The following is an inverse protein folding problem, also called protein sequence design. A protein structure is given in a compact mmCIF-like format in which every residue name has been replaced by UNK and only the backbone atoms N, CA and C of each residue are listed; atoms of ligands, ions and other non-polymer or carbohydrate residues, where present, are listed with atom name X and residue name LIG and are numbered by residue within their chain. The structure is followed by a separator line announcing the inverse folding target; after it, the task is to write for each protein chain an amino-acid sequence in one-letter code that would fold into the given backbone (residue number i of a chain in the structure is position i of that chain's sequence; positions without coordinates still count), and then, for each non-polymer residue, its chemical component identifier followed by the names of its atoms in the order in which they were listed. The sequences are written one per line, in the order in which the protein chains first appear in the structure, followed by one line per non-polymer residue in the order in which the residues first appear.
data_IF_763807681749
#
_entry.id   IF_763807681749
#
_cell.length_a   1.000
_cell.length_b   1.000
_cell.length_c   1.000
_cell.angle_alpha   90.00
_cell.angle_beta   90.00
_cell.angle_gamma   90.00
#
_symmetry.space_group_name_H-M   'P 1'
#
loop_
_entity.id
_entity.type
_entity.pdbx_description
1 polymer ?
#
# COMPACT_ATOMS: atom_id res chain seq x y z
N UNK A 1 -3.07 19.51 -25.29
CA UNK A 1 -4.50 19.46 -24.68
C UNK A 1 -3.72 18.26 -23.28
N UNK A 2 -4.94 18.61 -21.87
CA UNK A 2 -4.44 17.52 -21.40
C UNK A 2 -4.96 16.21 -21.21
N UNK A 3 -4.10 15.07 -21.05
CA UNK A 3 -4.67 13.70 -21.06
C UNK A 3 -5.50 13.62 -19.89
N UNK A 4 -6.47 12.57 -20.26
CA UNK A 4 -7.48 12.93 -19.58
C UNK A 4 -7.35 10.79 -19.41
N UNK A 5 -7.43 10.04 -18.29
CA UNK A 5 -7.96 8.91 -18.01
C UNK A 5 -8.73 8.60 -17.12
N UNK A 6 -9.56 7.75 -17.50
CA UNK A 6 -10.78 7.24 -16.64
C UNK A 6 -11.69 8.74 -15.69
N UNK A 7 -11.48 9.68 -16.35
CA UNK A 7 -12.60 11.14 -16.16
C UNK A 7 -11.33 11.51 -15.16
N UNK A 8 -10.02 11.42 -14.87
CA UNK A 8 -9.36 11.60 -14.17
C UNK A 8 -7.88 12.68 -14.72
N UNK A 9 -7.68 13.51 -14.34
CA UNK A 9 -6.63 14.46 -14.98
C UNK A 9 -5.48 13.38 -15.02
N UNK A 10 -4.29 13.45 -16.01
CA UNK A 10 -3.25 12.66 -15.97
C UNK A 10 -1.98 13.79 -15.68
N UNK A 11 -0.68 13.45 -15.47
CA UNK A 11 0.22 14.22 -15.22
C UNK A 11 1.76 13.85 -15.68
N UNK A 12 2.70 14.27 -16.46
CA UNK A 12 3.87 13.81 -16.80
C UNK A 12 4.90 14.63 -15.95
N UNK A 13 5.51 14.11 -15.01
CA UNK A 13 6.45 15.04 -14.39
C UNK A 13 7.75 14.17 -15.14
N UNK A 14 9.00 15.39 -15.44
CA UNK A 14 10.21 14.73 -16.24
C UNK A 14 11.07 15.16 -15.15
N UNK A 15 10.85 15.19 -13.97
CA UNK A 15 11.82 15.13 -12.99
C UNK A 15 10.94 14.75 -11.39
N UNK A 16 11.57 14.24 -10.65
CA UNK A 16 11.27 14.27 -8.88
C UNK A 16 10.95 15.54 -8.66
N UNK A 17 11.58 16.91 -8.91
CA UNK A 17 11.37 18.31 -8.42
C UNK A 17 9.74 18.50 -9.65
N UNK A 18 9.93 18.43 -10.26
CA UNK A 18 8.49 18.44 -11.46
C UNK A 18 7.31 18.20 -10.67
N UNK A 19 7.13 16.93 -10.07
CA UNK A 19 6.21 16.17 -9.77
C UNK A 19 5.95 17.03 -8.25
N UNK A 20 7.15 16.98 -7.40
CA UNK A 20 6.82 18.01 -6.04
C UNK A 20 6.17 19.27 -6.58
N UNK A 21 6.81 19.76 -7.27
CA UNK A 21 5.83 21.42 -7.84
C UNK A 21 4.77 21.57 -7.73
N UNK A 22 4.15 20.29 -8.49
CA UNK A 22 2.92 20.11 -8.83
C UNK A 22 1.96 19.35 -7.82
N UNK A 23 2.70 18.69 -6.75
CA UNK A 23 1.90 18.50 -5.76
C UNK A 23 1.94 20.03 -4.50
N UNK A 24 2.73 20.45 -4.31
CA UNK A 24 2.43 22.42 -4.20
C UNK A 24 1.42 22.61 -4.36
N UNK A 25 1.12 22.73 -5.41
CA UNK A 25 -0.02 23.63 -6.09
C UNK A 25 -1.19 22.94 -5.66
N UNK A 26 -1.16 21.59 -5.97
CA UNK A 26 -1.98 20.78 -6.31
C UNK A 26 -3.34 19.97 -5.17
N UNK A 27 -1.98 19.69 -4.50
CA UNK A 27 -2.52 18.89 -3.41
C UNK A 27 -3.61 18.76 -2.63
N UNK A 28 -4.27 20.12 -2.21
CA UNK A 28 -4.91 20.88 -1.26
C UNK A 28 -6.52 20.48 -2.61
N UNK A 29 -6.12 21.03 -3.99
CA UNK A 29 -7.13 21.03 -4.77
C UNK A 29 -7.86 19.23 -5.33
N UNK A 30 -6.73 18.88 -5.68
CA UNK A 30 -7.18 17.84 -6.02
C UNK A 30 -7.01 16.61 -5.34
N UNK A 31 -8.07 15.28 -5.61
CA UNK A 31 -8.14 14.50 -5.04
C UNK A 31 -7.48 13.53 -5.56
N UNK A 32 -7.05 13.34 -6.76
CA UNK A 32 -6.14 12.43 -7.39
C UNK A 32 -5.64 12.47 -8.76
N UNK A 33 -4.91 11.66 -9.39
CA UNK A 33 -4.12 12.46 -10.67
C UNK A 33 -3.50 10.76 -11.13
N UNK A 34 -3.29 10.60 -12.31
CA UNK A 34 -2.79 9.52 -13.06
C UNK A 34 -1.83 9.86 -13.50
N UNK A 35 -0.63 9.85 -12.43
CA UNK A 35 0.98 10.15 -12.93
C UNK A 35 1.72 9.42 -14.29
N UNK A 36 2.04 9.75 -14.92
CA UNK A 36 2.90 9.63 -16.13
C UNK A 36 4.27 8.87 -16.09
N UNK A 37 4.94 7.88 -15.36
CA UNK A 37 5.76 7.56 -15.87
C UNK A 37 6.29 6.62 -16.85
N UNK A 38 7.79 7.25 -17.01
CA UNK A 38 8.43 6.54 -18.12
C UNK A 38 9.54 5.25 -17.65
N UNK A 39 9.60 4.52 -18.24
CA UNK A 39 10.31 3.36 -17.76
C UNK A 39 12.01 3.97 -18.32
N UNK A 40 13.08 3.34 -17.27
CA UNK A 40 14.66 3.63 -17.64
C UNK A 40 14.78 3.01 -19.05
N UNK A 41 14.42 2.24 -19.31
CA UNK A 41 15.01 2.09 -20.59
C UNK A 41 14.90 3.26 -21.47
N UNK A 42 13.47 3.90 -21.83
CA UNK A 42 13.61 4.63 -22.64
C UNK A 42 14.30 6.00 -22.73
N UNK A 43 14.96 5.60 -21.66
CA UNK A 43 15.99 7.61 -21.14
C UNK A 43 15.24 8.45 -21.69
N UNK A 44 13.90 8.71 -21.44
CA UNK A 44 12.69 9.72 -22.02
C UNK A 44 12.99 10.32 -20.22
N UNK A 45 13.58 11.63 -19.69
CA UNK A 45 12.94 12.32 -18.50
C UNK A 45 11.65 11.72 -17.32
N UNK A 46 11.94 10.90 -16.36
CA UNK A 46 10.81 10.96 -15.93
C UNK A 46 11.06 10.61 -14.55
N UNK A 47 10.31 11.28 -13.19
CA UNK A 47 10.11 10.55 -11.92
C UNK A 47 10.29 9.26 -11.61
N UNK A 48 10.42 8.64 -10.92
CA UNK A 48 10.97 7.19 -11.07
C UNK A 48 9.75 6.91 -9.54
N UNK A 49 9.34 6.04 -9.78
CA UNK A 49 7.90 5.19 -8.66
C UNK A 49 9.43 5.71 -7.36
N UNK A 50 9.69 5.27 -7.01
CA UNK A 50 10.41 5.25 -5.59
C UNK A 50 10.31 6.86 -5.21
N UNK A 51 10.83 7.34 -6.11
CA UNK A 51 10.82 9.45 -5.76
C UNK A 51 9.22 9.55 -5.89
N UNK A 52 8.52 9.69 -6.66
CA UNK A 52 7.29 10.01 -6.88
C UNK A 52 6.32 9.03 -5.31
N UNK A 53 6.72 8.47 -5.16
CA UNK A 53 5.81 7.79 -3.88
C UNK A 53 6.17 8.92 -2.56
N UNK A 54 7.80 9.39 -2.42
CA UNK A 54 8.52 9.73 -1.30
C UNK A 54 7.67 11.26 -1.42
N UNK A 55 7.26 11.59 -3.02
CA UNK A 55 7.30 13.09 -2.57
C UNK A 55 5.73 12.93 -2.22
N UNK A 56 5.07 11.85 -2.46
CA UNK A 56 3.73 12.03 -2.34
C UNK A 56 3.35 11.84 -0.88
N UNK A 57 4.28 10.74 -0.29
CA UNK A 57 3.95 10.71 1.23
C UNK A 57 4.28 12.51 1.84
N UNK A 58 5.08 13.79 1.56
CA UNK A 58 5.07 14.45 1.92
C UNK A 58 4.27 15.31 2.09
N UNK A 59 3.25 15.22 0.89
CA UNK A 59 1.75 15.93 0.80
C UNK A 59 0.65 15.14 1.33
N UNK A 60 0.75 14.19 2.20
CA UNK A 60 0.21 13.37 2.52
C UNK A 60 -0.61 12.72 1.50
N UNK A 61 -0.31 12.39 0.38
CA UNK A 61 -1.09 11.27 -0.86
C UNK A 61 -0.11 9.67 -0.79
N UNK A 62 -1.04 9.04 -1.56
CA UNK A 62 -0.60 7.73 -1.90
C UNK A 62 -0.54 7.00 -2.92
N UNK A 63 0.53 6.37 -3.10
CA UNK A 63 -0.22 5.34 -4.84
C UNK A 63 -0.97 4.36 -4.78
N UNK A 64 -1.32 4.12 -5.86
CA UNK A 64 -2.25 2.51 -5.36
C UNK A 64 -2.16 1.73 -6.51
N UNK A 65 -2.67 1.53 -7.69
CA UNK A 65 -2.53 0.78 -8.46
C UNK A 65 -1.58 1.49 -10.21
N UNK A 66 -0.80 0.50 -10.66
CA UNK A 66 -0.48 1.07 -12.15
C UNK A 66 -1.20 0.90 -13.07
N UNK A 67 -1.58 1.28 -14.13
CA UNK A 67 -2.19 0.39 -15.08
C UNK A 67 -0.53 0.85 -16.83
N UNK A 68 -1.16 -0.46 -17.69
CA UNK A 68 -0.25 0.11 -19.03
C UNK A 68 -0.92 1.17 -19.27
N UNK A 69 0.13 1.99 -19.69
CA UNK A 69 -0.66 3.09 -21.10
C UNK A 69 0.09 2.93 -22.72
N UNK A 70 1.27 2.32 -23.01
CA UNK A 70 1.68 2.45 -24.26
C UNK A 70 3.42 1.24 -23.62
N UNK A 71 4.32 0.94 -24.93
CA UNK A 71 5.42 0.88 -24.34
C UNK A 71 6.44 1.16 -23.84
N UNK A 72 6.96 1.88 -23.65
CA UNK A 72 7.46 3.18 -23.12
C UNK A 72 7.16 3.73 -21.56
N UNK A 73 6.06 3.99 -21.30
CA UNK A 73 5.21 4.25 -20.27
C UNK A 73 4.28 3.67 -19.41
N UNK A 74 4.19 4.11 -18.35
CA UNK A 74 2.37 3.72 -17.69
C UNK A 74 1.85 4.26 -16.67
N UNK A 75 1.01 4.50 -16.32
CA UNK A 75 -0.14 5.33 -15.44
C UNK A 75 0.55 4.97 -13.91
N UNK A 76 0.41 5.89 -12.99
CA UNK A 76 0.53 5.22 -11.74
C UNK A 76 -0.48 6.21 -10.81
N UNK A 77 -1.30 5.61 -10.52
CA UNK A 77 -2.36 6.22 -9.26
C UNK A 77 -2.25 7.21 -8.24
N UNK A 78 -1.58 8.36 -7.88
CA UNK A 78 -1.77 8.93 -6.94
C UNK A 78 -3.32 9.53 -6.53
N UNK A 79 -3.12 9.20 -4.88
CA UNK A 79 -4.61 9.96 -4.30
C UNK A 79 -4.13 10.61 -3.00
N UNK A 80 -5.21 11.68 -2.43
CA UNK A 80 -5.27 11.73 -0.89
C UNK A 80 -5.25 10.62 -0.61
N UNK A 81 -4.18 10.62 0.87
CA UNK A 81 -4.31 9.35 1.17
C UNK A 81 -5.78 9.30 2.22
N UNK A 82 -6.76 8.11 2.27
CA UNK A 82 -7.39 7.93 3.31
C UNK A 82 -7.50 7.83 4.58
N UNK A 83 -7.88 8.51 5.92
CA UNK A 83 -7.38 8.85 6.80
C UNK A 83 -7.37 7.33 7.69
N UNK A 84 -8.32 6.35 7.16
CA UNK A 84 -8.97 4.82 7.50
C UNK A 84 -7.70 4.14 7.21
N UNK A 85 -7.49 4.64 5.96
CA UNK A 85 -5.97 3.54 5.34
C UNK A 85 -4.63 2.89 6.41
N UNK A 86 -4.53 1.44 7.14
CA UNK A 86 -3.39 1.37 7.56
C UNK A 86 -2.31 1.92 7.16
N UNK A 87 -0.81 2.31 7.47
CA UNK A 87 0.39 2.25 6.97
C UNK A 87 1.28 1.00 6.96
N UNK A 88 1.73 0.77 6.30
CA UNK A 88 2.59 -0.55 5.79
C UNK A 88 4.31 0.08 6.47
N UNK A 89 4.77 -0.70 7.00
CA UNK A 89 5.91 -1.05 7.71
C UNK A 89 7.09 0.16 6.46
N UNK A 90 7.22 -0.36 5.43
CA UNK A 90 8.16 0.48 4.02
C UNK A 90 7.33 2.44 4.27
N UNK A 91 6.51 2.46 4.50
CA UNK A 91 5.90 4.02 4.24
C UNK A 91 5.94 5.06 5.43
N UNK A 92 6.03 3.99 6.93
CA UNK A 92 6.57 4.03 7.63
C UNK A 92 7.87 4.60 7.76
N UNK A 93 8.97 3.99 7.50
CA UNK A 93 10.10 3.86 7.47
C UNK A 93 10.44 4.90 6.38
N UNK A 94 9.42 5.36 5.46
CA UNK A 94 10.18 6.46 4.43
C UNK A 94 9.65 7.78 5.20
N UNK A 95 8.62 7.75 5.67
CA UNK A 95 8.04 9.29 6.06
C UNK A 95 8.90 9.56 7.33
N UNK A 96 9.74 8.75 7.97
CA UNK A 96 10.91 8.83 9.10
C UNK A 96 12.21 9.82 8.07
N UNK A 97 12.74 8.59 7.40
CA UNK A 97 13.66 9.67 6.70
C UNK A 97 13.70 10.40 5.75
N UNK A 98 11.69 11.11 5.93
CA UNK A 98 11.35 12.23 4.85
C UNK A 98 11.44 12.85 6.11
N UNK A 99 10.91 12.72 7.27
CA UNK A 99 11.26 13.58 8.47
C UNK A 99 12.71 14.16 8.56
N UNK A 100 13.26 13.20 8.93
CA UNK A 100 15.08 13.61 9.35
C UNK A 100 15.71 14.55 8.15
N UNK A 101 14.98 14.45 7.26
CA UNK A 101 15.57 15.13 6.13
C UNK A 101 14.70 17.07 5.75
N UNK A 102 13.84 16.73 6.63
CA UNK A 102 12.85 18.24 6.71
C UNK A 102 12.36 18.68 5.25
N UNK A 103 11.64 17.29 4.87
CA UNK A 103 11.01 17.87 3.60
C UNK A 103 10.02 17.32 3.47
N UNK A 104 8.89 17.02 5.21
CA UNK A 104 7.76 16.73 4.81
C UNK A 104 6.93 17.88 4.91
N UNK A 105 5.71 18.23 4.57
CA UNK A 105 4.98 18.98 4.32
C UNK A 105 3.77 19.27 5.30
N UNK A 106 2.99 20.17 5.94
CA UNK A 106 2.09 20.49 6.87
C UNK A 106 0.73 19.27 6.75
N UNK A 107 0.67 19.19 5.35
CA UNK A 107 -0.39 17.94 5.08
C UNK A 107 -0.01 16.58 5.41
N UNK A 108 1.14 16.38 4.89
CA UNK A 108 1.76 15.44 5.15
C UNK A 108 1.77 14.59 6.83
N UNK A 109 2.15 15.44 7.41
CA UNK A 109 2.77 15.08 9.02
C UNK A 109 0.88 15.71 9.49
N UNK A 110 0.15 15.79 9.22
CA UNK A 110 -0.83 16.05 9.53
C UNK A 110 -1.75 14.45 9.63
N UNK A 111 -1.34 13.83 8.05
CA UNK A 111 -1.68 12.65 7.77
C UNK A 111 -1.17 11.22 9.02
N UNK A 112 0.23 11.74 9.43
CA UNK A 112 0.77 10.91 10.54
C UNK A 112 0.17 11.07 11.85
N UNK A 113 -0.27 12.59 12.59
CA UNK A 113 -0.82 12.58 13.43
C UNK A 113 -1.98 12.02 13.65
N UNK A 114 -2.73 11.97 12.34
CA UNK A 114 -4.19 10.98 12.21
C UNK A 114 -3.87 9.91 12.50
N UNK A 115 -2.96 9.12 11.66
CA UNK A 115 -2.81 7.96 11.49
C UNK A 115 -2.30 7.36 13.22
N UNK A 116 -1.64 7.93 13.77
CA UNK A 116 -1.03 7.94 15.34
C UNK A 116 -2.69 7.90 16.12
N UNK A 117 -3.60 9.12 16.33
CA UNK A 117 -4.60 8.97 17.13
C UNK A 117 -5.54 8.07 16.80
N UNK A 118 -5.85 7.31 15.73
CA UNK A 118 -6.86 6.44 14.78
C UNK A 118 -6.47 5.01 14.85
N UNK A 119 -5.41 4.83 15.22
CA UNK A 119 -4.48 3.24 15.31
C UNK A 119 -3.86 3.28 14.25
N UNK A 120 -4.49 3.53 12.95
CA UNK A 120 -4.04 3.57 11.72
C UNK A 120 -2.27 3.02 11.44
N UNK A 121 -1.88 3.82 12.38
CA UNK A 121 -0.14 3.85 11.92
C UNK A 121 0.41 2.27 12.46
N UNK A 122 -0.04 1.96 13.69
CA UNK A 122 0.50 0.49 14.57
C UNK A 122 -0.21 -0.39 13.82
N UNK A 123 -1.55 -0.25 12.84
CA UNK A 123 -2.78 -1.61 12.67
C UNK A 123 -1.98 -2.94 12.08
N UNK A 124 -0.80 -2.24 11.23
CA UNK A 124 0.13 -3.81 10.77
C UNK A 124 1.04 -4.07 11.37
N UNK A 125 1.37 -4.22 12.85
CA UNK A 125 2.58 -4.45 13.00
C UNK A 125 2.51 -5.92 13.56
N UNK A 126 1.34 -6.38 13.66
CA UNK A 126 1.69 -7.96 14.22
C UNK A 126 1.51 -8.62 13.06
N UNK A 127 1.29 -8.07 11.41
CA UNK A 127 1.03 -9.02 10.41
C UNK A 127 2.34 -8.66 10.54
N UNK A 128 3.26 -7.44 10.37
CA UNK A 128 4.60 -7.35 10.09
C UNK A 128 5.80 -8.12 10.80
N UNK A 129 4.70 -8.62 11.87
CA UNK A 129 5.98 -9.90 12.91
C UNK A 129 5.38 -10.81 13.01
N UNK A 130 4.48 -11.29 12.15
CA UNK A 130 3.80 -12.69 12.04
C UNK A 130 3.27 -13.65 13.02
N UNK A 131 2.38 -12.68 13.98
CA UNK A 131 1.84 -12.86 15.20
C UNK A 131 0.04 -12.98 14.17
N UNK A 132 -0.20 -14.66 15.00
CA UNK A 132 -1.00 -15.10 14.63
C UNK A 132 -2.24 -14.85 15.02
N UNK A 133 -3.73 -14.53 15.02
CA UNK A 133 -4.28 -14.01 15.87
C UNK A 133 -5.27 -15.13 16.33
N UNK A 134 -5.58 -14.90 17.33
CA UNK A 134 -6.04 -15.74 18.83
C UNK A 134 -7.26 -16.83 18.18
N UNK A 135 -8.32 -16.30 17.13
CA UNK A 135 -9.18 -16.91 16.39
C UNK A 135 -8.53 -17.47 15.51
N UNK A 136 -7.45 -16.95 14.63
CA UNK A 136 -6.60 -18.17 13.68
C UNK A 136 -5.91 -19.33 13.87
N UNK A 137 -5.40 -19.18 15.12
CA UNK A 137 -4.33 -19.87 16.29
C UNK A 137 -5.45 -21.28 16.58
N UNK A 138 -6.71 -20.77 17.05
CA UNK A 138 -7.98 -21.78 17.80
C UNK A 138 -7.71 -22.63 16.48
N UNK A 139 -8.14 -22.47 14.97
CA UNK A 139 -8.44 -23.36 14.09
C UNK A 139 -7.42 -24.22 13.72
N UNK A 140 -6.00 -23.19 13.55
CA UNK A 140 -4.94 -24.33 13.38
C UNK A 140 -4.45 -25.36 14.43
N UNK A 141 -4.87 -24.98 15.60
CA UNK A 141 -4.97 -26.39 16.94
C UNK A 141 -5.84 -27.42 16.51
N UNK A 142 -7.34 -27.07 16.32
CA UNK A 142 -7.98 -28.51 15.68
C UNK A 142 -7.77 -28.95 13.85
N UNK A 143 -6.76 -28.12 13.67
CA UNK A 143 -5.74 -29.06 12.45
C UNK A 143 -4.66 -28.66 12.32
N UNK A 144 -3.91 -29.94 12.28
CA UNK A 144 -2.49 -29.83 12.36
C UNK A 144 -1.43 -30.01 10.99
N UNK A 145 -2.10 -30.53 10.25
CA UNK A 145 -2.22 -30.59 9.13
C UNK A 145 -1.60 -29.14 8.39
N UNK A 146 -2.99 -28.29 8.40
CA UNK A 146 -2.94 -27.26 8.51
C UNK A 146 -1.43 -25.89 8.36
N UNK A 147 -1.47 -26.03 9.95
CA UNK A 147 -0.68 -25.82 10.94
C UNK A 147 0.57 -25.84 10.37
N UNK A 148 1.21 -27.09 10.16
CA UNK A 148 2.36 -27.76 9.61
C UNK A 148 2.93 -27.26 8.39
N UNK A 149 1.95 -27.06 7.38
CA UNK A 149 1.87 -26.40 6.34
C UNK A 149 1.68 -25.00 6.11
N UNK A 150 1.50 -24.27 7.27
CA UNK A 150 1.40 -22.53 7.04
C UNK A 150 2.87 -22.40 7.83
N UNK A 151 3.89 -23.43 8.61
CA UNK A 151 4.70 -23.41 8.96
C UNK A 151 5.75 -23.03 7.74
N UNK A 152 5.56 -23.76 7.18
CA UNK A 152 6.54 -23.82 5.68
C UNK A 152 5.82 -22.53 4.60
N UNK A 153 4.84 -22.11 4.75
CA UNK A 153 4.74 -20.86 4.13
C UNK A 153 6.02 -19.34 4.13
N UNK A 154 6.06 -19.33 2.94
CA UNK A 154 6.91 -17.96 3.17
C UNK A 154 6.69 -16.48 3.78
N UNK A 155 7.65 -16.44 4.72
CA UNK A 155 7.03 -14.87 4.96
C UNK A 155 6.09 -13.97 4.73
N UNK A 156 6.20 -13.21 3.42
CA UNK A 156 5.72 -12.87 2.38
C UNK A 156 4.01 -13.54 2.20
N UNK A 157 3.91 -14.72 1.84
CA UNK A 157 2.18 -15.41 1.99
C UNK A 157 1.70 -15.07 3.41
N UNK A 158 2.55 -15.73 4.65
CA UNK A 158 1.88 -14.93 5.75
C UNK A 158 1.61 -13.87 5.87
N UNK A 159 2.24 -13.07 5.86
CA UNK A 159 1.74 -11.43 6.05
C UNK A 159 0.79 -11.23 5.10
N UNK A 160 0.79 -11.64 4.15
CA UNK A 160 -0.41 -10.93 2.73
C UNK A 160 -1.91 -11.90 3.57
N UNK A 161 -2.12 -13.08 3.72
CA UNK A 161 -2.83 -13.96 4.42
C UNK A 161 -3.40 -13.01 5.53
N UNK A 162 -2.52 -12.35 6.55
CA UNK A 162 -2.57 -11.57 8.13
C UNK A 162 -3.54 -10.67 7.88
N UNK A 163 -2.60 -9.87 6.74
CA UNK A 163 -3.36 -8.33 6.65
C UNK A 163 -4.52 -8.51 5.59
N UNK A 164 -4.93 -9.69 5.17
CA UNK A 164 -5.96 -10.01 4.67
C UNK A 164 -7.58 -10.15 5.51
N UNK A 165 -6.77 -11.24 6.26
CA UNK A 165 -7.85 -11.36 8.07
C UNK A 165 -8.24 -10.31 8.42
N UNK A 166 -7.42 -9.24 8.57
CA UNK A 166 -7.26 -7.99 9.46
C UNK A 166 -7.89 -7.10 8.96
N UNK A 167 -8.04 -7.01 7.58
CA UNK A 167 -8.56 -5.52 6.99
C UNK A 167 -10.50 -6.28 6.60
N UNK A 168 -10.53 -7.45 7.14
CA UNK A 168 -11.94 -8.12 7.00
C UNK A 168 -12.74 -7.03 8.10
N UNK A 169 -14.00 -6.08 7.50
CA UNK A 169 -14.69 -5.05 8.11
C UNK A 169 -16.18 -5.67 9.26
N UNK A 170 -16.37 -6.64 8.34
CA UNK A 170 -17.14 -7.69 9.50
C UNK A 170 -16.83 -9.03 9.99
N UNK A 171 -17.13 -9.01 11.53
CA UNK A 171 -16.93 -10.54 11.95
C UNK A 171 -17.39 -11.37 11.10
N UNK A 172 -18.41 -11.91 10.05
CA UNK A 172 -19.07 -12.93 9.37
C UNK A 172 -17.72 -13.01 8.66
N UNK A 173 -17.40 -12.03 7.69
CA UNK A 173 -15.94 -11.67 6.56
C UNK A 173 -14.61 -12.40 7.08
N UNK A 174 -14.44 -11.93 8.57
CA UNK A 174 -13.40 -12.12 9.15
C UNK A 174 -13.38 -14.00 9.46
N UNK A 175 -14.59 -14.06 9.88
CA UNK A 175 -14.61 -15.77 10.46
C UNK A 175 -14.58 -16.08 9.11
N UNK A 176 -15.34 -16.08 7.99
CA UNK A 176 -14.75 -16.76 6.94
C UNK A 176 -13.24 -17.28 6.25
N UNK A 177 -12.96 -15.74 6.30
CA UNK A 177 -10.86 -15.71 5.75
C UNK A 177 -10.31 -16.68 6.74
N UNK A 178 -10.66 -16.74 7.61
CA UNK A 178 -9.94 -17.83 8.92
C UNK A 178 -10.62 -19.23 8.44
N UNK A 179 -11.18 -19.22 7.75
CA UNK A 179 -11.83 -20.78 7.67
C UNK A 179 -10.94 -21.02 6.01
N UNK A 180 -11.11 -20.35 5.52
CA UNK A 180 -10.82 -20.54 4.20
C UNK A 180 -9.15 -20.80 4.20
N UNK A 181 -8.43 -20.06 5.19
CA UNK A 181 -6.98 -19.71 5.47
C UNK A 181 -6.79 -21.31 5.75
N UNK A 182 -7.37 -21.93 6.54
CA UNK A 182 -7.47 -23.35 7.17
C UNK A 182 -7.46 -23.92 6.37
N UNK A 183 -8.67 -24.03 5.73
CA UNK A 183 -8.79 -24.99 4.54
C UNK A 183 -7.91 -25.22 3.72
N UNK A 184 -7.41 -24.46 2.93
CA UNK A 184 -6.77 -24.47 1.83
C UNK A 184 -4.99 -24.82 2.30
N UNK A 185 -4.74 -24.26 3.93
CA UNK A 185 -2.94 -24.41 4.02
C UNK A 185 -3.26 -25.72 4.18
N UNK A 186 -4.28 -27.17 4.70
CA UNK A 186 -4.51 -28.40 4.74
C UNK A 186 -3.79 -29.25 3.21
N UNK A 187 -4.73 -28.37 2.05
CA UNK A 187 -3.91 -28.99 1.18
C UNK A 187 -3.07 -27.90 0.12
N UNK A 188 -2.10 -27.48 1.18
CA UNK A 188 -1.04 -26.60 0.93
C UNK A 188 -1.15 -25.49 0.00
N UNK A 189 -1.90 -24.82 0.21
CA UNK A 189 -2.78 -24.07 -1.06
C UNK A 189 -2.82 -22.84 0.06
N UNK A 190 -2.07 -21.59 0.06
CA UNK A 190 -2.31 -20.22 0.05
C UNK A 190 -3.47 -19.56 -0.11
N UNK A 191 -4.32 -18.97 0.71
CA UNK A 191 -5.20 -18.02 0.70
C UNK A 191 -4.76 -16.49 0.38
N UNK A 192 -6.17 -16.17 -0.39
CA UNK A 192 -5.41 -14.91 -0.86
C UNK A 192 -4.61 -14.89 -1.70
N UNK A 193 -4.20 -16.04 -2.83
CA UNK A 193 -3.00 -15.69 -3.51
C UNK A 193 -4.00 -15.70 -5.17
N UNK A 194 -2.92 -14.90 -5.91
CA UNK A 194 -3.51 -14.57 -7.45
C UNK A 194 -3.19 -15.91 -7.72
N UNK A 195 -4.32 -16.42 -8.45
CA UNK A 195 -4.58 -17.89 -9.47
C UNK A 195 -3.38 -17.11 -10.38
#
# INVERSE_FOLDING_TARGET
MLEIKDGIQTFYAKSRKAWREWLEQNHNTEKSVWLIIYKKETKIPSVYYPEAVDEALCFGWIDSKPNKRDDQSYYQFFAKRNPKSNWSKVNKEKVSMLMEKDLMKPAGLEMITLAKSNGKWDALNSVEDIIIPEDLQIQFHKNKVALKNWESFSRSSKRGILEWILNAKRAETRQKRIIETVKLAEVNVKANHPK
#
